data_IF_873527980250
#
_entry.id   IF_873527980250
#
_cell.length_a   1.000
_cell.length_b   1.000
_cell.length_c   1.000
_cell.angle_alpha   90.00
_cell.angle_beta   90.00
_cell.angle_gamma   90.00
#
_symmetry.space_group_name_H-M   'P 1'
#
loop_
_entity.id
_entity.type
_entity.pdbx_description
1 polymer ?
#
# COMPACT_ATOMS: atom_id res chain seq x y z
N UNK A 1 -42.47 17.72 -8.64
CA UNK A 1 -41.49 17.77 -7.93
C UNK A 1 -40.70 16.33 -7.59
N UNK A 2 -40.13 15.94 -9.03
CA UNK A 2 -39.59 14.17 -8.71
C UNK A 2 -38.09 14.92 -9.28
N UNK A 3 -38.02 15.60 -9.69
CA UNK A 3 -36.46 16.39 -10.23
C UNK A 3 -35.30 16.93 -9.71
N UNK A 4 -35.82 16.98 -8.39
CA UNK A 4 -34.18 17.64 -7.15
C UNK A 4 -34.15 16.56 -6.84
N UNK A 5 -35.09 15.26 -6.14
CA UNK A 5 -34.35 14.05 -5.91
C UNK A 5 -33.63 13.30 -7.11
N UNK A 6 -33.41 13.26 -8.32
CA UNK A 6 -32.77 12.05 -8.93
C UNK A 6 -31.35 13.59 -9.09
N UNK A 7 -31.45 14.58 -9.39
CA UNK A 7 -30.21 15.20 -9.24
C UNK A 7 -29.37 15.57 -8.00
N UNK A 8 -30.05 15.30 -6.84
CA UNK A 8 -29.45 14.99 -5.79
C UNK A 8 -28.43 13.60 -5.47
N UNK A 9 -29.58 12.54 -5.93
CA UNK A 9 -28.77 11.29 -6.08
C UNK A 9 -27.42 11.03 -7.03
N UNK A 10 -27.53 11.71 -8.03
CA UNK A 10 -26.61 11.95 -9.48
C UNK A 10 -25.40 12.98 -8.59
N UNK A 11 -25.77 13.85 -7.96
CA UNK A 11 -24.21 14.56 -7.50
C UNK A 11 -23.71 13.36 -6.28
N UNK A 12 -24.47 12.88 -5.36
CA UNK A 12 -23.80 12.51 -4.57
C UNK A 12 -23.20 11.02 -4.60
N UNK A 13 -23.51 10.24 -5.90
CA UNK A 13 -23.25 9.37 -6.58
C UNK A 13 -21.85 9.31 -7.33
N UNK A 14 -22.15 10.71 -7.76
CA UNK A 14 -20.79 10.68 -9.24
C UNK A 14 -19.88 11.80 -8.76
N UNK A 15 -20.55 12.56 -7.90
CA UNK A 15 -19.14 13.52 -7.16
C UNK A 15 -18.33 13.38 -6.50
N UNK A 16 -18.30 11.76 -6.08
CA UNK A 16 -17.31 10.76 -4.98
C UNK A 16 -16.53 10.55 -6.43
N UNK A 17 -16.49 10.58 -7.10
CA UNK A 17 -15.86 9.55 -8.15
C UNK A 17 -14.23 10.92 -9.00
N UNK A 18 -14.86 12.10 -8.74
CA UNK A 18 -14.01 13.35 -9.45
C UNK A 18 -13.30 13.82 -8.51
N UNK A 19 -13.13 13.39 -6.96
CA UNK A 19 -12.41 13.94 -5.87
C UNK A 19 -11.00 13.37 -6.10
N UNK A 20 -10.00 14.41 -6.35
CA UNK A 20 -8.38 14.06 -5.64
C UNK A 20 -8.70 13.05 -4.47
N UNK A 21 -7.73 11.66 -4.63
CA UNK A 21 -7.40 10.87 -3.25
C UNK A 21 -6.55 11.65 -2.64
N UNK A 22 -6.78 12.28 -1.56
CA UNK A 22 -5.99 12.90 -0.26
C UNK A 22 -5.98 12.30 0.82
N UNK A 23 -5.43 13.03 1.60
CA UNK A 23 -5.47 13.04 3.23
C UNK A 23 -6.62 13.43 3.82
N UNK A 24 -7.63 12.39 4.63
CA UNK A 24 -8.28 12.85 5.28
C UNK A 24 -9.65 12.01 4.85
N UNK A 25 -9.40 11.38 3.20
CA UNK A 25 -10.44 11.04 2.77
C UNK A 25 -10.46 9.01 3.36
N UNK A 26 -11.65 8.68 3.35
CA UNK A 26 -11.75 6.99 3.03
C UNK A 26 -10.93 6.64 1.76
N UNK A 27 -10.17 5.85 2.06
CA UNK A 27 -9.24 4.95 0.74
C UNK A 27 -10.12 4.26 0.49
N UNK A 28 -9.93 4.45 -1.41
CA UNK A 28 -10.56 3.97 -2.16
C UNK A 28 -10.97 2.28 -2.50
N UNK A 29 -11.44 1.84 -2.39
CA UNK A 29 -12.56 0.59 -2.43
C UNK A 29 -11.56 0.03 -3.90
N UNK A 30 -10.63 -1.54 -3.33
CA UNK A 30 -9.79 -1.77 -4.26
C UNK A 30 -10.07 -3.46 -3.99
N UNK A 31 -9.77 -4.81 -5.18
CA UNK A 31 -10.21 -6.00 -5.32
C UNK A 31 -8.68 -6.21 -6.32
N UNK A 32 -7.56 -6.91 -5.51
CA UNK A 32 -5.89 -7.34 -6.32
C UNK A 32 -6.06 -8.87 -5.97
N UNK A 33 -5.89 -9.24 -7.19
CA UNK A 33 -4.86 -11.09 -7.11
C UNK A 33 -3.54 -10.69 -5.60
N UNK A 34 -3.89 -11.84 -4.61
CA UNK A 34 -2.44 -11.91 -3.94
C UNK A 34 -1.46 -13.41 -4.82
N UNK A 35 -0.46 -12.50 -5.59
CA UNK A 35 0.55 -13.33 -5.99
C UNK A 35 1.07 -14.62 -5.29
N UNK A 36 0.70 -14.74 -3.81
CA UNK A 36 1.48 -15.64 -3.13
C UNK A 36 0.35 -16.84 -3.28
N UNK A 37 -0.78 -16.84 -2.84
CA UNK A 37 -1.80 -17.67 -2.39
C UNK A 37 -2.89 -17.75 -3.31
N UNK A 38 -2.96 -17.09 -4.79
CA UNK A 38 -3.62 -16.87 -5.56
C UNK A 38 -5.09 -16.52 -5.28
N UNK A 39 -5.31 -16.17 -4.05
CA UNK A 39 -6.88 -15.44 -3.51
C UNK A 39 -6.61 -13.74 -4.27
N UNK A 40 -8.30 -13.61 -4.30
CA UNK A 40 -8.57 -12.51 -4.54
C UNK A 40 -8.56 -11.57 -3.08
N UNK A 41 -7.40 -10.51 -2.76
CA UNK A 41 -7.57 -9.76 -1.42
C UNK A 41 -8.57 -8.84 -1.93
N UNK A 42 -9.15 -8.07 -1.48
CA UNK A 42 -10.28 -6.52 -0.72
C UNK A 42 -9.74 -5.96 0.01
N UNK A 43 -9.17 -4.57 -0.13
CA UNK A 43 -8.56 -3.51 1.22
C UNK A 43 -10.63 -4.17 2.36
N UNK A 44 -11.39 -3.52 2.09
CA UNK A 44 -12.29 -3.60 3.15
C UNK A 44 -12.54 -4.47 4.15
N UNK A 45 -11.89 -5.97 3.08
CA UNK A 45 -12.15 -7.46 3.77
C UNK A 45 -11.09 -8.08 3.95
N UNK A 46 -10.36 -7.59 3.88
CA UNK A 46 -8.54 -8.62 4.44
C UNK A 46 -8.14 -7.72 5.30
N UNK A 47 -7.82 -6.53 5.32
CA UNK A 47 -7.17 -5.08 5.96
C UNK A 47 -8.63 -4.60 7.18
N UNK A 48 -9.45 -4.90 7.18
CA UNK A 48 -10.11 -4.34 7.68
C UNK A 48 -9.77 -3.94 9.88
N UNK A 49 -9.89 -2.86 10.50
CA UNK A 49 -9.88 -2.10 11.30
C UNK A 49 -7.70 -2.12 11.74
N UNK A 50 -6.99 -2.10 10.57
CA UNK A 50 -6.01 -2.30 10.62
C UNK A 50 -5.27 -1.17 10.13
N UNK A 51 -4.12 -1.33 10.30
CA UNK A 51 -3.16 0.26 10.19
C UNK A 51 -2.23 -0.48 8.84
N UNK A 52 -2.81 -0.25 7.26
CA UNK A 52 -2.14 -0.57 5.98
C UNK A 52 -1.41 0.49 5.50
N UNK A 53 -0.05 0.24 4.70
CA UNK A 53 0.68 0.79 3.27
C UNK A 53 0.25 0.09 2.79
N UNK A 54 -0.62 0.82 1.82
CA UNK A 54 -0.77 0.74 0.33
C UNK A 54 0.45 0.79 -0.47
N UNK A 55 1.00 0.67 -1.22
CA UNK A 55 2.24 0.83 -2.16
C UNK A 55 1.34 0.66 -3.71
N UNK A 56 1.47 1.41 -4.46
CA UNK A 56 1.90 0.60 -6.27
C UNK A 56 3.14 0.89 -6.56
N UNK A 57 3.49 0.34 -6.99
CA UNK A 57 4.87 0.22 -7.89
C UNK A 57 4.94 -0.88 -9.02
N UNK A 58 6.02 -0.97 -9.33
CA UNK A 58 6.28 -1.84 -10.55
C UNK A 58 7.93 -2.07 -10.77
N UNK A 59 8.13 -3.71 -11.30
CA UNK A 59 9.30 -3.95 -11.65
C UNK A 59 10.05 -3.01 -12.01
N UNK A 60 9.98 -2.30 -13.19
CA UNK A 60 10.74 -1.26 -13.94
C UNK A 60 11.02 -0.13 -13.67
N UNK A 61 10.51 -0.33 -12.29
CA UNK A 61 10.66 1.64 -11.37
C UNK A 61 12.31 1.79 -10.23
N UNK A 62 12.74 2.25 -10.80
CA UNK A 62 14.10 2.21 -10.31
C UNK A 62 14.20 2.56 -8.55
N UNK A 63 12.97 4.08 -8.65
CA UNK A 63 13.26 4.31 -6.94
C UNK A 63 11.70 3.13 -6.15
N UNK A 64 11.13 2.29 -7.07
CA UNK A 64 10.11 1.41 -6.38
C UNK A 64 11.45 0.66 -5.39
N UNK A 65 12.24 -0.24 -6.59
CA UNK A 65 13.15 -1.15 -5.81
C UNK A 65 14.02 -0.32 -4.99
N UNK A 66 14.61 1.00 -4.97
CA UNK A 66 15.20 1.40 -4.08
C UNK A 66 14.20 1.04 -2.66
N UNK A 67 13.00 1.50 -2.24
CA UNK A 67 12.56 2.02 -1.13
C UNK A 67 12.01 0.12 -0.18
N UNK A 68 11.75 -0.81 -1.60
CA UNK A 68 11.59 -2.54 -0.96
C UNK A 68 12.43 -3.07 -0.18
N UNK A 69 13.59 -3.13 -0.08
CA UNK A 69 13.87 -3.22 1.19
C UNK A 69 14.05 -2.50 2.55
N UNK A 70 13.83 -1.27 2.70
CA UNK A 70 13.15 -0.61 4.00
C UNK A 70 11.99 -0.80 3.93
N UNK A 71 10.91 -1.12 3.66
CA UNK A 71 9.65 -1.43 3.31
C UNK A 71 9.84 -3.18 4.21
N UNK A 72 10.73 -4.01 3.97
CA UNK A 72 10.50 -5.37 4.43
C UNK A 72 11.15 -5.44 5.32
N UNK A 73 12.43 -4.48 6.01
CA UNK A 73 12.60 -4.49 7.06
C UNK A 73 11.38 -3.60 8.33
N UNK A 74 10.55 -3.00 7.77
CA UNK A 74 9.56 -2.13 8.65
C UNK A 74 8.51 -3.25 9.03
N UNK A 75 8.13 -3.77 7.54
CA UNK A 75 7.32 -5.11 7.94
C UNK A 75 7.74 -6.22 8.14
N UNK A 76 8.73 -6.60 8.81
CA UNK A 76 9.46 -7.71 9.61
C UNK A 76 9.15 -7.18 11.43
N UNK A 77 9.82 -6.03 11.37
CA UNK A 77 9.68 -5.19 12.59
C UNK A 77 7.76 -5.26 13.29
N UNK A 78 7.07 -4.49 12.33
CA UNK A 78 6.01 -4.08 12.87
C UNK A 78 4.29 -5.36 12.36
N UNK A 79 4.90 -5.97 11.51
CA UNK A 79 3.87 -7.47 10.87
C UNK A 79 3.35 -7.56 11.78
N UNK A 80 4.12 -8.29 12.52
CA UNK A 80 3.31 -9.17 13.91
C UNK A 80 3.05 -8.56 14.66
N UNK A 81 3.51 -7.02 14.84
CA UNK A 81 2.34 -6.44 15.65
C UNK A 81 1.26 -5.54 15.18
N UNK A 82 0.45 -6.14 13.88
CA UNK A 82 -0.38 -5.42 13.06
C UNK A 82 -0.17 -4.50 11.98
N UNK A 83 1.01 -4.22 11.43
CA UNK A 83 1.10 -3.36 10.28
C UNK A 83 0.38 -4.59 9.07
N UNK A 84 0.15 -4.04 8.26
CA UNK A 84 -0.24 -4.63 6.97
C UNK A 84 0.50 -3.67 6.13
N UNK A 85 1.06 -4.23 5.04
CA UNK A 85 1.91 -4.27 3.24
C UNK A 85 0.85 -4.25 2.54
N UNK A 86 0.17 -4.04 1.23
CA UNK A 86 -0.20 -4.45 0.31
C UNK A 86 0.43 -3.65 -0.67
N UNK A 87 1.73 -4.33 -0.95
CA UNK A 87 2.34 -3.50 -2.36
C UNK A 87 1.74 -4.20 -3.75
N UNK A 88 0.74 -3.13 -4.39
CA UNK A 88 0.24 -3.26 -5.63
C UNK A 88 1.06 -3.07 -6.97
N UNK A 89 1.22 -4.47 -7.46
CA UNK A 89 2.30 -4.35 -8.51
C UNK A 89 1.21 -3.46 -9.73
N UNK A 90 1.40 -2.77 -10.65
CA UNK A 90 0.90 -2.36 -11.93
C UNK A 90 1.63 -2.88 -13.12
N UNK A 91 2.22 -3.59 -12.89
CA UNK A 91 2.94 -4.62 -14.41
C UNK A 91 2.10 -5.13 -14.86
N UNK A 92 2.18 -4.88 -16.42
CA UNK A 92 1.57 -5.25 -17.41
C UNK A 92 1.45 -7.02 -17.73
N UNK A 93 0.86 -7.87 -18.29
CA UNK A 93 0.78 -8.93 -18.49
C UNK A 93 1.38 -9.91 -17.77
N UNK A 94 2.70 -10.74 -17.86
CA UNK A 94 2.97 -11.65 -17.12
C UNK A 94 3.45 -11.58 -15.32
N UNK A 95 3.19 -11.84 -14.85
CA UNK A 95 3.56 -11.72 -13.33
C UNK A 95 4.50 -12.44 -12.86
N UNK A 96 5.14 -13.22 -13.36
CA UNK A 96 6.44 -14.16 -13.36
C UNK A 96 7.72 -13.05 -12.82
N UNK A 97 7.65 -12.06 -13.70
CA UNK A 97 8.51 -10.76 -12.96
C UNK A 97 8.62 -9.93 -11.99
N UNK A 98 7.18 -10.20 -11.38
CA UNK A 98 6.74 -9.54 -10.11
C UNK A 98 7.41 -10.74 -9.18
N UNK A 99 6.90 -12.14 -9.50
CA UNK A 99 7.03 -13.03 -8.42
C UNK A 99 8.35 -12.81 -7.91
N UNK A 100 9.39 -13.14 -9.47
CA UNK A 100 10.69 -13.00 -9.39
C UNK A 100 11.47 -12.00 -8.25
N UNK A 101 11.17 -10.78 -8.71
CA UNK A 101 11.56 -9.45 -7.58
C UNK A 101 11.01 -9.55 -6.50
N UNK A 102 9.99 -10.20 -5.98
CA UNK A 102 9.43 -10.21 -4.83
C UNK A 102 10.31 -11.32 -4.31
N UNK A 103 11.24 -12.53 -4.60
CA UNK A 103 11.74 -13.18 -4.09
C UNK A 103 12.96 -12.93 -4.08
N UNK A 104 13.44 -12.01 -5.28
CA UNK A 104 14.99 -11.42 -5.00
C UNK A 104 15.13 -10.43 -4.11
N UNK A 105 13.98 -9.83 -3.59
CA UNK A 105 13.76 -8.93 -2.99
C UNK A 105 13.70 -9.44 -1.50
N UNK A 106 13.43 -11.16 -1.33
CA UNK A 106 12.81 -11.21 -0.10
C UNK A 106 11.78 -10.76 0.62
N UNK A 107 10.66 -10.13 0.22
CA UNK A 107 9.53 -9.22 0.59
C UNK A 107 8.55 -10.74 1.15
N UNK A 108 8.37 -10.25 2.50
CA UNK A 108 7.41 -11.07 2.82
C UNK A 108 5.59 -10.59 3.23
N UNK A 109 5.74 -9.10 3.08
CA UNK A 109 4.43 -8.92 3.04
C UNK A 109 3.78 -9.64 1.66
N UNK A 110 1.93 -8.39 1.58
CA UNK A 110 1.74 -9.04 0.92
C UNK A 110 2.03 -8.33 -0.52
N UNK A 111 2.27 -9.26 -1.78
CA UNK A 111 2.45 -8.80 -2.73
C UNK A 111 1.10 -9.60 -4.05
N UNK A 112 0.36 -7.97 -4.26
CA UNK A 112 -0.82 -7.89 -5.02
C UNK A 112 -0.34 -7.56 -6.75
N UNK A 113 -1.23 -8.41 -7.39
CA UNK A 113 -1.20 -7.94 -8.57
C UNK A 113 -2.93 -6.61 -9.33
N UNK A 114 -2.54 -6.16 -10.01
CA UNK A 114 -3.43 -4.90 -10.48
C UNK A 114 -3.43 -5.00 -12.03
N UNK A 115 -3.71 -6.44 -12.69
CA UNK A 115 -3.65 -7.01 -13.62
C UNK A 115 -4.53 -6.05 -14.76
N UNK A 116 -6.08 -5.25 -14.40
CA UNK A 116 -6.70 -4.32 -15.25
C UNK A 116 -6.59 -2.95 -14.71
N UNK A 117 -5.53 -2.58 -14.27
CA UNK A 117 -5.54 -0.96 -14.00
C UNK A 117 -5.92 -0.36 -13.19
N UNK A 118 -7.50 -1.08 -12.27
CA UNK A 118 -8.83 -1.01 -11.96
C UNK A 118 -8.01 -0.56 -10.26
N UNK A 119 -7.16 -0.71 -9.79
CA UNK A 119 -6.46 -0.67 -8.58
C UNK A 119 -5.61 0.84 -8.52
N UNK A 120 -4.75 1.36 -9.86
CA UNK A 120 -4.22 2.38 -9.78
C UNK A 120 -4.92 3.77 -10.30
N UNK A 121 -6.41 3.01 -11.29
CA UNK A 121 -7.32 4.35 -11.46
C UNK A 121 -8.20 4.38 -10.17
N UNK A 122 -8.36 3.59 -9.02
CA UNK A 122 -9.23 4.05 -8.09
C UNK A 122 -7.86 5.23 -7.38
N UNK A 123 -6.95 4.70 -7.23
CA UNK A 123 -5.95 5.70 -6.15
C UNK A 123 -5.47 6.74 -6.58
N UNK A 124 -6.01 7.40 -7.71
CA UNK A 124 -5.68 8.16 -9.37
C UNK A 124 -4.31 7.90 -9.16
N UNK A 125 -3.53 7.02 -9.25
CA UNK A 125 -1.99 7.10 -9.13
C UNK A 125 -1.49 7.67 -10.61
N UNK A 126 -0.48 8.22 -10.78
CA UNK A 126 -0.17 8.57 -11.92
C UNK A 126 1.84 8.71 -12.23
N UNK A 127 1.88 8.70 -11.06
CA UNK A 127 3.48 8.21 -10.94
C UNK A 127 3.80 7.49 -10.01
N UNK A 128 5.15 6.71 -10.17
CA UNK A 128 5.51 5.44 -8.50
C UNK A 128 7.10 5.74 -8.15
N UNK A 129 6.86 5.15 -7.24
CA UNK A 129 5.88 4.54 -6.42
C UNK A 129 5.34 5.55 -5.74
N UNK A 130 3.52 5.12 -5.74
CA UNK A 130 3.09 6.07 -4.63
C UNK A 130 2.35 5.28 -3.13
N UNK A 131 2.11 5.78 -2.00
CA UNK A 131 1.87 5.36 -1.15
C UNK A 131 1.18 5.83 -0.41
N UNK A 132 0.05 5.25 0.01
CA UNK A 132 -0.90 5.49 1.13
C UNK A 132 -1.01 4.81 2.45
N UNK A 133 -0.56 5.72 3.56
CA UNK A 133 -1.05 5.05 4.90
C UNK A 133 -2.06 5.20 5.44
N UNK A 134 -2.85 4.13 5.55
CA UNK A 134 -4.78 4.10 5.99
C UNK A 134 -4.80 3.47 7.39
N UNK A 135 -5.55 4.23 8.04
CA UNK A 135 -5.83 3.81 9.40
C UNK A 135 -6.65 2.37 9.65
N UNK A 136 -7.01 2.64 10.84
CA UNK A 136 -7.72 1.14 11.24
C UNK A 136 -9.56 1.71 11.05
N UNK A 137 -9.51 2.57 10.73
CA UNK A 137 -10.94 3.44 10.25
C UNK A 137 -11.15 3.05 8.66
N UNK A 138 -10.22 3.23 8.21
CA UNK A 138 -9.81 3.30 6.35
C UNK A 138 -9.56 4.58 5.58
N UNK A 139 -9.29 5.42 6.54
CA UNK A 139 -8.86 6.77 6.57
C UNK A 139 -7.22 6.83 6.27
N UNK A 140 -6.74 7.92 5.03
CA UNK A 140 -5.97 7.63 4.36
C UNK A 140 -5.48 8.88 5.00
N UNK A 141 -4.64 8.42 5.88
CA UNK A 141 -4.16 9.86 6.89
C UNK A 141 -2.20 9.71 5.90
N UNK A 142 -1.32 9.17 5.11
CA UNK A 142 -0.41 9.92 4.67
C UNK A 142 -0.50 9.75 3.14
N UNK A 143 -0.29 10.21 2.74
CA UNK A 143 -0.08 9.94 0.86
C UNK A 143 1.41 10.88 0.68
N UNK A 144 2.44 9.44 -0.23
CA UNK A 144 3.60 10.06 -0.03
C UNK A 144 3.72 9.58 -2.08
N UNK A 145 4.26 10.64 -2.67
CA UNK A 145 4.85 10.64 -4.24
C UNK A 145 6.33 10.26 -3.90
N UNK A 146 6.45 8.99 -5.13
CA UNK A 146 7.89 8.84 -4.99
C UNK A 146 8.61 7.87 -4.08
N UNK A 147 9.86 7.73 -4.01
CA UNK A 147 10.38 6.90 -2.99
C UNK A 147 10.74 7.78 -1.45
N UNK A 148 10.00 6.78 -0.57
CA UNK A 148 10.24 7.32 0.49
C UNK A 148 11.00 6.19 1.89
N UNK A 149 11.77 7.11 2.67
CA UNK A 149 12.54 5.73 3.70
C UNK A 149 11.68 5.30 4.93
N UNK A 150 10.96 4.25 4.53
CA UNK A 150 10.28 3.77 4.96
C UNK A 150 10.50 3.11 6.46
N UNK A 151 11.99 2.76 6.31
CA UNK A 151 12.73 2.19 7.66
C UNK A 151 13.23 3.08 8.51
N UNK A 152 13.28 4.45 8.39
CA UNK A 152 13.79 5.62 9.08
C UNK A 152 12.75 5.75 10.78
N UNK A 153 13.43 6.11 11.52
CA UNK A 153 12.66 5.76 12.61
C UNK A 153 11.82 7.13 12.87
N UNK A 154 11.84 8.07 11.99
CA UNK A 154 10.29 8.70 11.91
C UNK A 154 9.33 8.10 11.31
N UNK A 155 9.18 7.58 10.80
CA UNK A 155 8.52 6.22 9.70
C UNK A 155 8.54 5.52 10.71
N UNK A 156 9.21 4.49 11.32
CA UNK A 156 8.44 3.89 11.94
C UNK A 156 7.77 4.39 13.22
N UNK A 157 8.44 5.39 13.94
CA UNK A 157 7.74 6.01 15.34
C UNK A 157 5.76 7.05 14.76
N UNK A 158 6.08 6.80 13.67
CA UNK A 158 4.27 7.91 13.20
C UNK A 158 3.34 6.34 12.82
N UNK A 159 4.39 5.42 12.18
CA UNK A 159 3.22 3.87 12.14
C UNK A 159 3.27 3.53 13.26
N UNK A 160 3.85 3.30 14.47
CA UNK A 160 3.82 3.05 15.84
C UNK A 160 2.96 3.50 15.94
N UNK A 161 2.86 4.79 16.39
CA UNK A 161 1.93 5.81 17.10
C UNK A 161 0.56 5.65 16.21
N UNK A 162 0.27 5.41 14.91
CA UNK A 162 -1.00 5.28 14.46
C UNK A 162 -1.93 3.70 14.98
N UNK A 163 -0.39 2.70 15.16
CA UNK A 163 -0.96 1.44 15.62
C UNK A 163 -1.35 1.60 17.17
N UNK A 164 -1.01 2.24 18.07
CA UNK A 164 -1.55 2.69 19.27
C UNK A 164 -0.28 1.84 19.80
N UNK A 165 0.82 1.38 19.52
CA UNK A 165 1.64 0.74 20.24
C UNK A 165 2.98 1.60 20.01
N UNK A 166 3.94 1.02 21.14
CA UNK A 166 5.00 1.31 21.36
C UNK A 166 5.93 0.65 21.65
N UNK A 167 7.05 1.39 20.15
CA UNK A 167 8.06 0.82 20.21
C UNK A 167 9.63 0.25 20.97
N UNK A 168 9.96 -0.61 21.04
CA UNK A 168 11.40 -0.69 21.67
C UNK A 168 12.64 -0.30 20.75
N UNK A 169 14.17 -0.49 21.26
CA UNK A 169 14.86 -0.54 20.67
C UNK A 169 15.21 -0.91 19.29
N UNK A 170 15.38 -0.39 17.96
CA UNK A 170 15.85 -0.66 17.41
C UNK A 170 16.21 -2.20 16.69
N UNK A 171 15.94 -2.93 16.38
CA UNK A 171 16.70 -4.18 16.44
C UNK A 171 18.11 -4.03 15.17
N UNK A 172 19.19 -4.60 15.70
CA UNK A 172 20.30 -4.47 15.38
C UNK A 172 20.32 -4.86 13.15
N UNK A 173 20.60 -3.78 12.42
CA UNK A 173 21.01 -3.81 11.60
C UNK A 173 21.60 -5.23 11.09
N UNK A 174 21.01 -6.13 9.98
CA UNK A 174 21.60 -7.35 9.56
C UNK A 174 22.99 -7.27 9.16
N UNK A 175 24.12 -7.50 9.88
CA UNK A 175 25.09 -7.11 8.93
C UNK A 175 25.43 -7.72 7.66
N UNK A 176 26.21 -6.98 6.66
CA UNK A 176 26.07 -7.41 5.43
C UNK A 176 26.82 -8.88 5.18
N UNK A 177 26.45 -9.47 4.87
CA UNK A 177 26.54 -10.89 4.47
C UNK A 177 28.72 -10.75 3.39
N UNK A 178 29.37 -11.18 4.33
CA UNK A 178 31.13 -10.83 3.90
C UNK A 178 30.61 -12.11 2.68
N UNK A 179 30.68 -11.43 1.57
CA UNK A 179 31.38 -12.01 0.02
C UNK A 179 30.22 -12.23 -0.82
N UNK A 180 29.49 -11.24 -1.84
CA UNK A 180 29.20 -11.63 -2.88
C UNK A 180 30.19 -11.05 -3.75
#
# INVERSE_FOLDING_TARGET
MLGLGLGAYALVKFGNRTRPVEVGQDAPTFSAVNLKTGDTVSLQRAYKGQVVLVNLWATWCVPCRNEMPAMERLYKELGPKGLKIAAVSVDEGDTKDVIAFADEFGLTFDILHDGDGSVQKAFQTIMFPESFLIDRNGVIVKKVIGEHPWGSDSSREAIAQLMGIQLGPRPPEPTPSPGG
#
